data_IF_501816901774
#
_entry.id   IF_501816901774
#
_cell.length_a   1.000
_cell.length_b   1.000
_cell.length_c   1.000
_cell.angle_alpha   90.00
_cell.angle_beta   90.00
_cell.angle_gamma   90.00
#
_symmetry.space_group_name_H-M   'P 1'
#
loop_
_entity.id
_entity.type
_entity.pdbx_description
1 polymer ?
#
# COMPACT_ATOMS: atom_id res chain seq x y z
N UNK A 1 0.07 1.30 14.06
CA UNK A 1 -0.57 0.59 15.34
C UNK A 1 -0.88 1.45 16.31
N UNK A 2 0.64 2.19 16.91
CA UNK A 2 0.82 3.20 17.87
C UNK A 2 -0.18 4.19 17.52
N UNK A 3 -0.35 4.91 16.85
CA UNK A 3 -1.07 6.17 16.01
C UNK A 3 -2.68 5.73 15.91
N UNK A 4 -3.34 4.12 15.72
CA UNK A 4 -4.12 3.56 15.39
C UNK A 4 -5.37 3.54 17.25
N UNK A 5 -4.17 2.98 18.29
CA UNK A 5 -4.72 3.01 19.73
C UNK A 5 -4.80 4.92 19.94
N UNK A 6 -3.60 5.65 19.86
CA UNK A 6 -4.00 6.88 20.02
C UNK A 6 -5.53 7.47 19.75
N UNK A 7 -5.53 6.99 18.56
CA UNK A 7 -6.80 7.83 17.82
C UNK A 7 -8.00 7.31 18.55
N UNK A 8 -7.95 6.11 19.05
CA UNK A 8 -8.99 4.88 19.63
C UNK A 8 -9.48 5.85 21.15
N UNK A 9 -8.29 6.04 21.69
CA UNK A 9 -7.82 6.63 23.07
C UNK A 9 -8.57 8.03 22.85
N UNK A 10 -8.18 8.85 22.06
CA UNK A 10 -8.31 10.46 22.13
C UNK A 10 -10.25 10.57 21.74
N UNK A 11 -10.50 9.62 20.99
CA UNK A 11 -12.21 9.42 20.78
C UNK A 11 -13.28 9.95 21.86
N UNK A 12 -12.83 10.08 23.35
CA UNK A 12 -13.76 10.36 24.55
C UNK A 12 -13.99 11.50 24.54
N UNK A 13 -12.77 12.44 23.53
CA UNK A 13 -12.10 13.68 24.09
C UNK A 13 -13.08 14.49 23.20
N UNK A 14 -14.89 14.97 23.34
CA UNK A 14 -15.38 15.85 22.35
C UNK A 14 -14.80 17.71 22.40
N UNK A 15 -13.97 17.74 21.47
CA UNK A 15 -13.22 18.53 21.79
C UNK A 15 -12.39 19.30 20.23
N UNK A 16 -13.04 18.50 19.44
CA UNK A 16 -12.05 18.38 17.74
C UNK A 16 -13.42 18.78 16.89
N UNK A 17 -12.70 20.36 15.88
CA UNK A 17 -13.64 20.44 15.14
C UNK A 17 -13.58 19.45 13.87
N UNK A 18 -15.11 19.57 13.13
CA UNK A 18 -15.18 18.20 12.14
C UNK A 18 -13.80 18.15 11.41
N UNK A 19 -13.34 19.58 10.96
CA UNK A 19 -12.19 19.65 9.53
C UNK A 19 -10.98 19.35 10.57
N UNK A 20 -10.72 19.28 11.42
CA UNK A 20 -9.51 18.76 12.35
C UNK A 20 -9.44 17.33 12.32
N UNK A 21 -10.89 16.82 12.36
CA UNK A 21 -10.81 15.14 12.37
C UNK A 21 -10.83 14.53 11.31
N UNK A 22 -10.97 15.61 9.81
CA UNK A 22 -11.38 15.19 8.51
C UNK A 22 -9.38 14.89 8.40
N UNK A 23 -8.60 16.12 9.14
CA UNK A 23 -7.46 16.23 8.42
C UNK A 23 -6.69 14.79 8.74
N UNK A 24 -6.96 14.62 10.35
CA UNK A 24 -6.05 13.67 10.86
C UNK A 24 -6.35 12.25 10.46
N UNK A 25 -7.50 12.32 10.26
CA UNK A 25 -7.98 10.73 9.18
C UNK A 25 -7.00 10.67 7.93
N UNK A 26 -7.10 11.90 7.29
CA UNK A 26 -6.71 11.79 5.86
C UNK A 26 -5.15 11.75 6.25
N UNK A 27 -4.41 12.23 7.01
CA UNK A 27 -3.36 12.31 7.77
C UNK A 27 -2.85 10.73 7.88
N UNK A 28 -3.64 10.41 9.01
CA UNK A 28 -3.31 8.46 9.08
C UNK A 28 -3.60 7.54 8.02
N UNK A 29 -4.43 7.88 7.09
CA UNK A 29 -4.51 7.39 5.50
C UNK A 29 -3.41 6.98 4.44
N UNK A 30 -3.08 8.29 4.35
CA UNK A 30 -1.55 8.50 3.87
C UNK A 30 -0.54 8.37 4.69
N UNK A 31 -0.19 8.13 5.90
CA UNK A 31 0.76 7.69 6.17
C UNK A 31 0.69 6.14 6.05
N UNK A 32 -0.69 5.38 6.07
CA UNK A 32 -1.11 3.96 5.99
C UNK A 32 -0.54 3.40 4.61
N UNK A 33 -0.83 4.48 3.64
CA UNK A 33 0.01 3.76 2.32
C UNK A 33 1.09 4.02 2.14
N UNK A 34 2.12 5.18 2.86
CA UNK A 34 3.60 5.01 2.62
C UNK A 34 4.41 3.92 3.49
N UNK A 35 3.49 3.54 5.05
CA UNK A 35 4.15 3.09 5.81
C UNK A 35 4.07 1.45 4.83
N UNK A 36 2.92 1.18 3.95
CA UNK A 36 2.98 0.01 3.64
C UNK A 36 3.67 -0.30 2.05
N UNK A 37 3.55 1.19 1.42
CA UNK A 37 4.68 1.06 0.10
C UNK A 37 6.07 0.69 0.40
N UNK A 38 6.28 1.39 1.70
CA UNK A 38 7.97 1.32 2.15
C UNK A 38 7.93 -0.12 2.75
N UNK A 39 7.38 -1.00 3.36
CA UNK A 39 7.17 -2.30 3.91
C UNK A 39 7.25 -3.73 2.57
N UNK A 40 6.83 -3.00 1.65
CA UNK A 40 6.31 -3.69 0.08
C UNK A 40 7.76 -3.25 -0.75
N UNK A 41 8.20 -2.56 -0.73
CA UNK A 41 9.62 -1.91 -1.37
C UNK A 41 11.02 -1.91 -0.74
N UNK A 42 10.54 -2.67 0.70
CA UNK A 42 11.81 -2.91 1.34
C UNK A 42 11.97 -4.71 1.50
N UNK A 43 10.90 -5.29 1.47
CA UNK A 43 11.01 -6.82 1.69
C UNK A 43 10.71 -7.44 0.07
N UNK A 44 10.35 -6.92 -0.93
CA UNK A 44 10.18 -7.52 -1.99
C UNK A 44 11.66 -8.06 -2.63
N UNK A 45 12.18 -8.66 -2.85
CA UNK A 45 13.01 -9.17 -3.75
C UNK A 45 14.35 -8.96 -3.08
N UNK A 46 14.20 -9.37 -1.85
CA UNK A 46 15.31 -9.26 -0.64
C UNK A 46 15.83 -7.57 -0.73
N UNK A 47 15.20 -7.02 -0.69
CA UNK A 47 15.32 -5.39 -1.14
C UNK A 47 16.10 -4.57 -1.37
N UNK A 48 16.19 -3.39 -1.99
CA UNK A 48 16.99 -3.18 -3.06
C UNK A 48 18.32 -3.02 -3.61
N UNK A 49 19.19 -3.67 -2.37
CA UNK A 49 20.61 -4.07 -2.45
C UNK A 49 20.68 -5.67 -3.02
N UNK A 50 19.12 -6.21 -2.98
CA UNK A 50 18.82 -7.44 -3.58
C UNK A 50 18.51 -7.54 -4.85
N UNK A 51 17.70 -6.61 -5.23
CA UNK A 51 17.71 -6.30 -6.71
C UNK A 51 18.65 -5.56 -6.85
N UNK A 52 19.06 -4.62 -6.96
CA UNK A 52 20.81 -3.90 -7.65
C UNK A 52 21.66 -5.07 -8.04
N UNK A 53 21.42 -6.23 -7.54
CA UNK A 53 23.08 -7.61 -7.34
C UNK A 53 22.32 -8.58 -8.23
N UNK A 54 20.76 -8.07 -9.00
CA UNK A 54 20.21 -9.05 -10.07
C UNK A 54 20.12 -8.49 -11.06
N UNK A 55 20.34 -8.93 -12.93
CA UNK A 55 19.81 -8.54 -14.01
C UNK A 55 18.42 -8.99 -14.01
N UNK A 56 17.58 -7.86 -13.63
CA UNK A 56 16.19 -8.15 -13.49
C UNK A 56 15.59 -8.80 -12.83
N UNK A 57 14.36 -8.89 -12.95
CA UNK A 57 13.35 -8.87 -11.04
C UNK A 57 12.56 -10.32 -11.64
N UNK A 58 12.98 -11.45 -11.11
CA UNK A 58 12.10 -12.88 -11.89
C UNK A 58 11.31 -13.49 -10.56
N UNK A 59 12.19 -13.66 -9.86
CA UNK A 59 11.35 -13.56 -8.29
C UNK A 59 10.97 -12.83 -7.20
N UNK A 60 9.64 -12.26 -7.41
CA UNK A 60 9.35 -11.03 -6.46
C UNK A 60 8.10 -11.56 -5.65
N UNK A 61 8.06 -10.99 -4.56
CA UNK A 61 7.04 -11.08 -3.96
C UNK A 61 5.89 -10.97 -4.36
N UNK A 62 5.72 -9.61 -5.02
CA UNK A 62 4.65 -9.41 -6.25
C UNK A 62 4.94 -9.71 -7.32
N UNK A 63 3.84 -10.27 -8.99
CA UNK A 63 3.92 -10.29 -9.57
C UNK A 63 3.50 -8.78 -10.67
N UNK A 64 4.51 -7.88 -10.94
CA UNK A 64 4.37 -6.98 -11.88
C UNK A 64 3.76 -7.12 -13.60
N UNK A 65 2.84 -6.52 -14.41
CA UNK A 65 2.54 -7.23 -15.78
C UNK A 65 3.60 -7.47 -16.92
N UNK A 66 5.05 -6.56 -16.17
CA UNK A 66 5.99 -6.36 -16.92
C UNK A 66 6.88 -7.64 -16.90
N UNK A 67 6.59 -8.53 -15.58
CA UNK A 67 6.97 -9.72 -15.61
C UNK A 67 6.51 -10.67 -15.90
N UNK A 68 5.04 -10.49 -16.70
CA UNK A 68 4.31 -11.60 -17.40
C UNK A 68 4.93 -11.43 -18.87
N UNK A 69 5.74 -10.26 -19.06
CA UNK A 69 5.77 -10.10 -20.52
C UNK A 69 6.14 -11.11 -21.31
N UNK A 70 6.30 -11.78 -22.55
CA UNK A 70 7.36 -13.10 -23.27
C UNK A 70 8.33 -12.47 -23.59
N UNK A 71 9.73 -12.97 -23.41
CA UNK A 71 10.84 -12.72 -23.36
C UNK A 71 11.03 -11.33 -24.95
N UNK A 72 10.77 -11.99 -25.44
CA UNK A 72 10.97 -11.12 -27.23
C UNK A 72 10.23 -9.93 -27.14
N UNK A 73 8.78 -9.79 -26.41
CA UNK A 73 8.06 -8.54 -26.32
C UNK A 73 8.89 -7.26 -24.87
N UNK A 74 9.63 -7.95 -23.81
CA UNK A 74 10.14 -7.52 -23.56
C UNK A 74 11.76 -6.50 -23.79
N UNK A 75 12.39 -7.61 -24.98
CA UNK A 75 13.14 -6.98 -25.52
C UNK A 75 12.83 -5.87 -26.33
N UNK A 76 11.71 -5.88 -27.14
CA UNK A 76 11.12 -4.69 -28.32
C UNK A 76 10.65 -3.57 -27.48
N UNK A 77 10.32 -3.70 -26.17
CA UNK A 77 10.13 -2.76 -25.26
C UNK A 77 11.20 -2.34 -24.40
N UNK A 78 12.36 -2.35 -24.67
CA UNK A 78 13.34 -1.63 -23.83
C UNK A 78 13.41 -2.71 -22.51
N UNK A 79 12.46 -3.38 -22.39
CA UNK A 79 11.83 -3.99 -20.78
C UNK A 79 13.27 -5.03 -19.95
N UNK A 80 14.23 -5.25 -20.94
CA UNK A 80 14.99 -6.97 -20.82
C UNK A 80 15.86 -6.73 -19.60
N UNK A 81 15.85 -5.60 -18.62
CA UNK A 81 16.19 -5.30 -17.49
C UNK A 81 15.47 -4.62 -16.57
N UNK A 82 14.25 -4.77 -16.54
CA UNK A 82 13.20 -3.76 -15.92
C UNK A 82 13.25 -4.18 -14.62
N UNK A 83 12.76 -3.49 -13.75
CA UNK A 83 12.83 -3.42 -12.00
C UNK A 83 11.99 -2.74 -11.96
N UNK A 84 11.03 -2.69 -10.57
CA UNK A 84 9.90 -2.36 -9.72
C UNK A 84 10.76 -1.12 -8.96
N UNK A 85 10.15 -0.02 -9.17
CA UNK A 85 10.93 1.65 -8.95
C UNK A 85 9.68 1.48 -7.33
N UNK A 86 10.05 2.45 -6.46
CA UNK A 86 9.42 2.70 -5.40
C UNK A 86 7.77 3.35 -5.78
N UNK A 87 8.12 3.82 -6.48
CA UNK A 87 6.44 4.61 -7.60
C UNK A 87 5.17 3.25 -7.54
N UNK A 88 6.10 1.89 -7.94
CA UNK A 88 5.09 0.65 -8.38
C UNK A 88 4.62 0.15 -6.85
N UNK A 89 5.29 0.06 -5.63
CA UNK A 89 4.41 -0.39 -4.97
C UNK A 89 3.78 0.74 -3.83
N UNK A 90 4.51 2.00 -4.30
CA UNK A 90 3.64 3.43 -3.69
C UNK A 90 2.19 3.03 -4.49
N UNK A 91 1.81 2.95 -5.81
CA UNK A 91 0.93 2.60 -6.62
C UNK A 91 -0.05 1.62 -6.17
N UNK A 92 0.30 0.23 -5.57
CA UNK A 92 0.17 -1.04 -5.12
C UNK A 92 -0.37 -0.53 -3.60
N UNK A 93 0.35 -0.06 -2.87
CA UNK A 93 -0.29 0.61 -1.87
C UNK A 93 -1.36 1.18 -1.54
N UNK A 94 -1.37 2.27 -2.57
CA UNK A 94 -2.54 3.40 -2.72
C UNK A 94 -4.07 2.66 -2.97
N UNK A 95 -4.13 1.74 -4.59
CA UNK A 95 -5.00 0.77 -4.52
C UNK A 95 -5.46 -0.45 -3.48
N UNK A 96 -4.63 -0.79 -3.00
CA UNK A 96 -5.15 -1.68 -1.68
C UNK A 96 -5.90 -1.04 -0.41
N UNK A 97 -5.33 0.58 -0.52
CA UNK A 97 -5.87 1.12 0.85
C UNK A 97 -7.03 1.87 0.29
N UNK A 98 -7.47 1.96 -1.36
CA UNK A 98 -8.79 2.83 -1.65
C UNK A 98 -9.66 1.56 -1.97
N UNK A 99 -9.27 0.42 -1.91
CA UNK A 99 -9.94 -0.66 -2.45
C UNK A 99 -10.55 -0.82 -3.81
N UNK A 100 -10.28 0.27 -4.38
CA UNK A 100 -10.07 -0.11 -5.94
C UNK A 100 -8.97 -0.63 -6.52
N UNK A 101 -8.45 -1.44 -7.02
CA UNK A 101 -7.47 -2.05 -7.65
C UNK A 101 -7.77 -2.05 -9.28
N UNK A 102 -6.53 -1.90 -10.03
CA UNK A 102 -6.21 -2.30 -11.40
C UNK A 102 -6.07 -4.15 -10.95
N UNK A 103 -6.62 -4.84 -10.99
CA UNK A 103 -6.12 -6.51 -10.74
C UNK A 103 -5.31 -6.97 -11.31
N UNK A 104 -3.44 -5.95 -11.41
CA UNK A 104 -2.74 -6.11 -12.45
C UNK A 104 -1.05 -6.66 -11.76
N UNK A 105 -1.52 -6.70 -10.48
CA UNK A 105 -0.66 -7.20 -9.30
C UNK A 105 -0.30 -8.36 -8.52
N UNK A 106 -0.39 -9.39 -9.08
CA UNK A 106 -0.86 -10.92 -7.74
C UNK A 106 0.23 -10.74 -6.97
N UNK A 107 -0.11 -11.18 -5.69
CA UNK A 107 0.71 -11.76 -4.56
C UNK A 107 1.02 -12.87 -4.44
N UNK A 108 2.34 -13.37 -5.34
CA UNK A 108 2.81 -14.68 -4.86
C UNK A 108 3.29 -15.30 -3.85
N UNK A 109 3.97 -13.71 -2.34
CA UNK A 109 4.58 -14.53 -1.39
C UNK A 109 3.12 -14.38 0.24
N UNK A 110 3.39 -14.88 0.89
CA UNK A 110 2.43 -15.46 1.96
C UNK A 110 2.11 -14.27 2.94
N UNK A 111 3.08 -13.72 2.97
CA UNK A 111 3.40 -12.75 3.93
C UNK A 111 2.74 -11.40 4.01
N UNK A 112 3.53 -11.26 1.58
CA UNK A 112 2.79 -10.09 1.26
C UNK A 112 0.87 -10.08 1.27
N UNK A 113 0.39 -11.27 0.74
CA UNK A 113 -1.27 -11.43 1.26
C UNK A 113 -1.59 -11.00 2.70
N UNK A 114 -0.99 -11.28 3.59
CA UNK A 114 -1.14 -11.18 5.00
C UNK A 114 -0.99 -9.65 5.43
N UNK A 115 0.04 -8.49 4.71
CA UNK A 115 0.30 -7.59 4.59
C UNK A 115 -1.07 -6.96 4.05
N UNK A 116 -1.32 -7.45 2.91
CA UNK A 116 -2.42 -6.65 1.78
C UNK A 116 -3.62 -6.49 2.54
N UNK A 117 -3.78 -7.93 3.50
CA UNK A 117 -5.24 -8.07 4.04
C UNK A 117 -5.20 -6.77 5.25
N UNK A 118 -4.15 -6.76 6.11
CA UNK A 118 -4.00 -5.92 7.03
C UNK A 118 -4.07 -4.30 6.58
N UNK A 119 -3.56 -4.37 5.69
CA UNK A 119 -3.37 -2.42 5.24
C UNK A 119 -5.15 -2.63 4.51
N UNK A 120 -5.65 -3.50 4.04
CA UNK A 120 -6.84 -3.34 3.63
C UNK A 120 -8.08 -2.85 4.88
N UNK A 121 -7.57 -3.48 6.01
CA UNK A 121 -8.36 -4.07 7.11
C UNK A 121 -8.28 -2.24 8.10
N UNK A 122 -7.00 -1.76 7.79
CA UNK A 122 -6.72 -0.66 8.83
C UNK A 122 -7.74 0.61 7.61
N UNK A 123 -7.59 0.51 6.46
CA UNK A 123 -7.81 1.44 5.61
C UNK A 123 -9.37 1.23 5.64
N UNK A 124 -10.22 -0.24 5.63
CA UNK A 124 -11.65 0.35 5.93
C UNK A 124 -12.28 0.40 7.41
N UNK A 125 -11.28 0.45 8.31
CA UNK A 125 -11.52 0.99 9.67
C UNK A 125 -11.39 2.06 9.63
N UNK A 126 -10.20 2.82 9.01
CA UNK A 126 -10.36 4.63 9.04
C UNK A 126 -11.66 5.48 8.30
N UNK A 127 -11.85 4.96 7.03
CA UNK A 127 -13.38 4.82 6.27
C UNK A 127 -14.73 4.80 7.61
N UNK A 128 -14.39 4.19 7.83
CA UNK A 128 -15.74 3.51 8.90
C UNK A 128 -15.88 4.29 9.83
N UNK A 129 -14.87 4.60 10.53
CA UNK A 129 -14.58 5.83 11.68
C UNK A 129 -14.88 7.10 11.04
N UNK A 130 -14.40 7.42 9.53
CA UNK A 130 -14.76 9.02 8.88
C UNK A 130 -16.25 8.85 8.57
N UNK A 131 -17.12 7.64 8.56
CA UNK A 131 -18.32 7.76 7.93
C UNK A 131 -19.35 7.78 8.77
N UNK A 132 -19.02 7.24 10.59
CA UNK A 132 -19.62 6.94 11.13
C UNK A 132 -20.09 8.42 12.12
N UNK A 133 -18.42 9.25 11.81
CA UNK A 133 -18.51 10.54 12.53
C UNK A 133 -19.29 11.56 11.48
N UNK A 134 -19.16 11.30 10.46
CA UNK A 134 -19.94 12.52 8.99
C UNK A 134 -21.51 12.49 9.71
N UNK A 135 -22.19 10.83 9.73
CA UNK A 135 -23.67 10.69 10.14
C UNK A 135 -23.69 11.38 11.83
N UNK A 136 -22.96 11.17 12.63
CA UNK A 136 -23.26 12.25 13.99
C UNK A 136 -22.65 13.56 14.21
N UNK A 137 -22.44 14.23 13.10
CA UNK A 137 -22.10 15.57 12.81
C UNK A 137 -23.66 15.93 12.11
N UNK A 138 -24.07 15.48 11.53
CA UNK A 138 -25.40 15.58 10.65
C UNK A 138 -26.28 15.53 12.02
#
# INVERSE_FOLDING_TARGET
IVSVVLLIAALPAHRESPTELLLSAASLWATNILVFALWYWRLDAGGPHGRDSRLGHPDGAFLFPQMAMPPEAKVEAGQHTWSPNFVDYLFLAFNTSTAFSPTDVPVLARWGKVLMMLQSIISLTVLALLAARAVNIL
#
